data_IF_195294783491
#
_entry.id   IF_195294783491
#
_cell.length_a   1.000
_cell.length_b   1.000
_cell.length_c   1.000
_cell.angle_alpha   90.00
_cell.angle_beta   90.00
_cell.angle_gamma   90.00
#
_symmetry.space_group_name_H-M   'P 1'
#
loop_
_entity.id
_entity.type
_entity.pdbx_description
1 polymer ?
#
# COMPACT_ATOMS: atom_id res chain seq x y z
N UNK A 1 -38.42 58.71 -62.72
CA UNK A 1 -37.50 59.21 -62.44
C UNK A 1 -36.79 59.12 -61.36
N UNK A 2 -35.92 58.33 -60.78
CA UNK A 2 -34.43 57.82 -59.71
C UNK A 2 -35.40 56.23 -59.57
N UNK A 3 -34.27 55.08 -59.90
CA UNK A 3 -32.72 55.55 -59.63
C UNK A 3 -32.39 55.21 -58.43
N UNK A 4 -31.79 53.81 -57.84
CA UNK A 4 -30.90 53.42 -56.65
C UNK A 4 -31.25 52.67 -55.12
N UNK A 5 -30.75 51.62 -55.04
CA UNK A 5 -29.97 51.27 -54.10
C UNK A 5 -31.24 50.25 -53.06
N UNK A 6 -30.71 48.70 -53.36
CA UNK A 6 -29.76 48.04 -52.96
C UNK A 6 -29.74 47.68 -51.66
N UNK A 7 -30.09 46.18 -51.10
CA UNK A 7 -29.67 45.87 -50.06
C UNK A 7 -29.83 43.99 -50.00
N UNK A 8 -28.79 43.48 -49.80
CA UNK A 8 -28.81 41.85 -50.31
C UNK A 8 -29.22 40.90 -49.31
N UNK A 9 -30.07 40.04 -49.78
CA UNK A 9 -30.67 38.96 -49.28
C UNK A 9 -30.09 37.69 -50.01
N UNK A 10 -28.54 36.97 -49.90
CA UNK A 10 -27.96 35.93 -50.33
C UNK A 10 -28.41 34.77 -48.90
N UNK A 11 -29.56 33.77 -49.32
CA UNK A 11 -30.03 32.94 -48.54
C UNK A 11 -28.65 31.43 -48.93
N UNK A 12 -27.74 31.50 -47.94
CA UNK A 12 -26.87 30.48 -47.84
C UNK A 12 -27.63 29.27 -47.71
N UNK A 13 -28.07 28.37 -48.15
CA UNK A 13 -28.41 26.99 -47.69
C UNK A 13 -27.43 26.45 -47.00
N UNK A 14 -27.39 26.20 -45.18
CA UNK A 14 -25.80 25.22 -44.84
C UNK A 14 -26.43 23.82 -45.12
N UNK A 15 -26.45 23.14 -45.67
CA UNK A 15 -26.32 21.51 -45.59
C UNK A 15 -25.44 20.85 -44.50
N UNK A 16 -25.99 20.51 -42.92
CA UNK A 16 -25.54 19.96 -42.19
C UNK A 16 -24.55 18.36 -42.71
N UNK A 17 -23.85 18.39 -42.57
CA UNK A 17 -23.78 17.26 -42.67
C UNK A 17 -22.73 16.73 -41.23
N UNK A 18 -23.01 15.51 -40.81
CA UNK A 18 -23.00 15.10 -39.63
C UNK A 18 -21.49 14.80 -39.97
N UNK A 19 -20.26 14.81 -39.21
CA UNK A 19 -18.90 14.71 -39.09
C UNK A 19 -19.17 13.61 -37.85
N UNK A 20 -19.11 12.23 -38.56
CA UNK A 20 -18.46 11.25 -37.69
C UNK A 20 -17.48 11.16 -37.19
N UNK A 21 -17.35 11.75 -36.14
CA UNK A 21 -15.51 11.46 -34.93
C UNK A 21 -15.48 10.29 -34.78
N UNK A 22 -14.77 9.70 -35.83
CA UNK A 22 -14.06 8.14 -35.57
C UNK A 22 -12.98 8.60 -34.47
N UNK A 23 -13.35 7.64 -33.72
CA UNK A 23 -12.98 7.30 -32.17
C UNK A 23 -11.53 6.27 -32.92
N UNK A 24 -10.65 7.04 -32.76
CA UNK A 24 -8.94 6.84 -33.20
C UNK A 24 -8.67 5.70 -31.51
N UNK A 25 -9.06 4.68 -32.04
CA UNK A 25 -8.39 3.89 -31.00
C UNK A 25 -6.76 4.11 -30.70
N UNK A 26 -6.83 4.57 -29.65
CA UNK A 26 -5.19 4.90 -29.14
C UNK A 26 -4.27 3.61 -29.39
N UNK A 27 -3.32 3.51 -29.88
CA UNK A 27 -2.99 2.25 -30.17
C UNK A 27 -1.97 1.52 -28.07
N UNK A 28 -2.77 0.86 -28.07
CA UNK A 28 -2.15 0.26 -26.74
C UNK A 28 -0.51 0.26 -26.76
N UNK A 29 0.06 0.99 -25.46
CA UNK A 29 1.65 1.19 -25.69
C UNK A 29 2.10 -0.52 -25.68
N UNK A 30 2.57 -0.78 -26.94
CA UNK A 30 3.44 -2.28 -26.99
C UNK A 30 4.81 -1.71 -25.65
N UNK A 31 4.78 -2.93 -24.70
CA UNK A 31 5.17 -2.87 -23.60
C UNK A 31 6.69 -3.25 -24.05
N UNK A 32 7.82 -3.14 -23.00
CA UNK A 32 9.29 -2.90 -23.40
C UNK A 32 9.63 -4.32 -23.06
N UNK A 33 9.12 -4.84 -24.43
CA UNK A 33 9.23 -6.41 -24.13
C UNK A 33 10.51 -7.29 -23.73
N UNK A 34 10.61 -7.50 -22.12
CA UNK A 34 11.84 -8.22 -21.42
C UNK A 34 11.87 -7.09 -19.56
N UNK A 35 10.64 -6.63 -19.39
CA UNK A 35 10.93 -6.00 -18.56
C UNK A 35 9.86 -6.58 -17.60
N UNK A 36 9.86 -6.98 -16.07
CA UNK A 36 8.79 -7.82 -15.35
C UNK A 36 8.31 -6.14 -14.11
N UNK A 37 6.63 -6.36 -15.04
CA UNK A 37 6.11 -5.87 -13.87
C UNK A 37 5.86 -5.69 -12.27
N UNK A 38 6.23 -5.49 -11.51
CA UNK A 38 5.85 -5.49 -10.20
C UNK A 38 5.31 -5.19 -9.34
N UNK A 39 3.48 -5.04 -9.24
CA UNK A 39 2.57 -4.17 -8.55
C UNK A 39 2.87 -4.52 -6.89
N UNK A 40 2.99 -3.17 -6.36
CA UNK A 40 3.38 -3.49 -5.08
C UNK A 40 2.49 -2.35 -4.23
N UNK A 41 3.13 -2.10 -2.41
CA UNK A 41 2.47 -1.61 -1.90
C UNK A 41 3.24 -0.07 -1.95
N UNK A 42 2.49 1.66 -1.88
CA UNK A 42 3.80 2.43 -1.31
C UNK A 42 4.15 2.47 -0.35
N UNK A 43 3.51 1.65 0.56
CA UNK A 43 4.42 1.65 2.04
C UNK A 43 5.54 0.34 2.20
N UNK A 44 5.26 -0.56 1.46
CA UNK A 44 6.77 -1.46 0.58
C UNK A 44 7.49 -0.64 0.20
N UNK A 45 7.38 0.73 -0.87
CA UNK A 45 8.20 0.99 -1.38
C UNK A 45 8.92 2.16 -0.69
N UNK A 46 8.21 2.74 0.07
CA UNK A 46 8.77 3.89 1.21
C UNK A 46 9.93 3.21 2.12
N UNK A 47 9.44 2.23 2.54
CA UNK A 47 10.39 1.52 3.76
C UNK A 47 11.89 1.13 2.99
N UNK A 48 11.83 1.39 1.74
CA UNK A 48 13.26 0.87 1.28
C UNK A 48 13.77 -0.31 0.80
N UNK A 49 12.78 -0.80 0.91
CA UNK A 49 13.51 -2.41 1.02
C UNK A 49 13.65 -2.97 -0.36
N UNK A 50 13.11 -2.24 -1.41
CA UNK A 50 12.65 -2.64 -2.86
C UNK A 50 13.90 -2.01 -4.00
N UNK A 51 14.83 -1.11 -3.13
CA UNK A 51 15.80 -0.33 -3.20
C UNK A 51 17.26 -1.55 -3.30
N UNK A 52 17.09 -2.46 -2.39
CA UNK A 52 17.99 -3.79 -2.45
C UNK A 52 17.85 -4.87 -2.87
N UNK A 53 15.81 -5.31 -2.45
CA UNK A 53 15.67 -5.97 -3.02
C UNK A 53 15.79 -6.45 -4.48
N UNK A 54 15.61 -5.54 -5.60
CA UNK A 54 15.21 -5.66 -7.04
C UNK A 54 16.57 -5.42 -7.40
N UNK A 55 17.89 -4.89 -7.08
CA UNK A 55 19.16 -4.73 -7.87
C UNK A 55 19.46 -6.63 -7.81
N UNK A 56 19.52 -6.98 -6.77
CA UNK A 56 19.68 -8.20 -6.23
C UNK A 56 19.08 -9.49 -7.11
N UNK A 57 17.74 -8.88 -7.88
CA UNK A 57 17.24 -9.89 -8.36
C UNK A 57 17.81 -9.85 -9.51
N UNK A 58 17.91 -8.39 -10.18
CA UNK A 58 18.34 -8.54 -11.83
C UNK A 58 19.24 -9.07 -12.08
N UNK A 59 20.59 -8.76 -10.92
CA UNK A 59 22.11 -9.46 -10.76
C UNK A 59 21.90 -10.96 -11.09
N UNK A 60 20.88 -11.53 -9.97
CA UNK A 60 20.80 -12.95 -9.44
C UNK A 60 20.37 -13.49 -11.27
N UNK A 61 19.12 -13.01 -11.35
CA UNK A 61 18.54 -13.68 -12.72
C UNK A 61 18.81 -13.34 -14.36
N UNK A 62 19.45 -11.89 -14.15
CA UNK A 62 19.62 -11.36 -15.73
C UNK A 62 18.54 -10.69 -16.06
N UNK A 63 17.34 -10.63 -15.66
CA UNK A 63 15.77 -10.18 -15.99
C UNK A 63 16.04 -8.45 -15.36
N UNK A 64 15.11 -7.97 -15.64
CA UNK A 64 15.13 -6.16 -15.48
C UNK A 64 13.81 -6.54 -14.98
N UNK A 65 13.44 -5.65 -13.91
CA UNK A 65 12.02 -5.29 -12.92
C UNK A 65 11.69 -3.84 -12.75
N UNK A 66 10.26 -3.80 -12.55
CA UNK A 66 10.14 -2.19 -12.68
C UNK A 66 8.88 -2.22 -11.68
N UNK A 67 8.81 -1.67 -10.20
CA UNK A 67 7.76 -1.98 -9.37
C UNK A 67 7.06 -0.48 -9.67
N UNK A 68 5.56 -1.06 -9.90
CA UNK A 68 4.23 -0.13 -9.75
C UNK A 68 3.72 -0.20 -8.09
N UNK A 69 4.04 1.29 -7.80
CA UNK A 69 3.96 1.48 -6.08
C UNK A 69 2.26 2.12 -5.89
N UNK A 70 1.66 1.19 -5.55
CA UNK A 70 0.28 1.94 -4.84
C UNK A 70 -0.74 1.30 -4.43
N UNK A 71 -1.75 2.27 -3.91
CA UNK A 71 -2.77 1.00 -2.87
C UNK A 71 -2.74 -1.30 -2.56
N UNK A 72 -3.07 -1.87 -1.84
CA UNK A 72 -2.87 -3.10 -1.61
C UNK A 72 -4.33 -3.42 -3.13
N UNK A 73 -5.22 -2.57 -2.95
CA UNK A 73 -6.05 -2.87 -3.57
C UNK A 73 -6.24 -2.30 -5.23
N UNK A 74 -5.51 -1.86 -5.22
CA UNK A 74 -5.09 -0.82 -6.94
C UNK A 74 -4.09 -1.63 -7.82
N UNK A 75 -3.09 -2.69 -6.73
CA UNK A 75 -1.98 -3.23 -6.94
C UNK A 75 -3.00 -5.17 -7.46
N UNK A 76 -3.77 -5.27 -6.58
CA UNK A 76 -4.47 -6.62 -6.89
C UNK A 76 -5.48 -6.16 -8.17
N UNK A 77 -6.03 -4.92 -8.09
CA UNK A 77 -6.77 -4.43 -9.65
C UNK A 77 -5.90 -4.51 -11.11
N UNK A 78 -4.04 -4.07 -11.05
CA UNK A 78 -3.41 -4.26 -11.80
C UNK A 78 -3.03 -5.84 -12.19
N UNK A 79 -3.30 -6.21 -11.32
CA UNK A 79 -3.07 -7.67 -11.43
C UNK A 79 -3.94 -8.48 -12.63
N UNK A 80 -5.61 -8.09 -12.05
CA UNK A 80 -6.57 -8.56 -12.60
C UNK A 80 -6.71 -7.80 -13.89
N UNK A 81 -6.65 -6.81 -14.29
CA UNK A 81 -6.27 -6.39 -15.74
C UNK A 81 -5.24 -6.86 -16.42
N UNK A 82 -4.18 -7.89 -16.03
CA UNK A 82 -2.76 -8.55 -16.14
C UNK A 82 -1.96 -6.89 -16.61
N UNK A 83 -2.14 -6.07 -16.14
CA UNK A 83 -1.36 -5.13 -16.11
C UNK A 83 -0.01 -5.23 -15.44
N UNK A 84 0.06 -6.10 -14.29
CA UNK A 84 1.49 -6.59 -13.79
C UNK A 84 1.53 -7.98 -14.05
N UNK A 85 2.61 -8.65 -13.60
CA UNK A 85 3.34 -10.00 -13.98
C UNK A 85 3.19 -11.19 -12.54
N UNK A 86 3.49 -9.86 -11.79
CA UNK A 86 3.92 -10.19 -10.05
C UNK A 86 2.90 -9.18 -9.02
N UNK A 87 2.88 -9.90 -7.85
CA UNK A 87 2.58 -8.94 -6.64
C UNK A 87 3.07 -9.37 -5.48
N UNK A 88 3.33 -7.54 -4.56
CA UNK A 88 3.71 -7.88 -3.54
C UNK A 88 3.05 -7.59 -2.44
N UNK A 89 2.04 -7.94 -1.71
CA UNK A 89 0.73 -6.90 -1.76
C UNK A 89 0.50 -7.38 0.28
N UNK A 90 0.07 -7.23 1.42
CA UNK A 90 -0.43 -7.40 2.01
C UNK A 90 -2.22 -7.05 2.55
N UNK A 91 -2.42 -7.26 1.88
CA UNK A 91 -4.27 -7.39 2.47
C UNK A 91 -4.62 -8.65 2.38
N UNK A 92 -4.24 -9.72 3.18
CA UNK A 92 -5.06 -10.88 2.91
C UNK A 92 -6.35 -11.62 2.54
N UNK A 93 -6.80 -10.95 3.26
CA UNK A 93 -8.84 -10.52 2.39
C UNK A 93 -8.89 -10.88 1.54
N UNK A 94 -7.98 -9.61 0.58
CA UNK A 94 -8.36 -9.59 -0.71
C UNK A 94 -7.39 -9.97 -1.34
N UNK A 95 -6.38 -10.57 -0.97
CA UNK A 95 -5.58 -11.69 -1.89
C UNK A 95 -6.31 -12.69 -2.00
N UNK A 96 -6.76 -13.39 -0.84
CA UNK A 96 -7.73 -13.97 -0.67
C UNK A 96 -8.95 -14.38 -2.04
N UNK A 97 -9.43 -13.27 -2.53
CA UNK A 97 -10.77 -13.05 -2.53
C UNK A 97 -10.12 -12.92 -4.51
N UNK A 98 -8.91 -12.72 -4.40
CA UNK A 98 -8.55 -12.32 -5.78
C UNK A 98 -7.80 -14.13 -6.81
N UNK A 99 -7.00 -14.46 -5.05
CA UNK A 99 -6.92 -16.35 -5.98
C UNK A 99 -7.88 -16.95 -6.18
N UNK A 100 -9.33 -16.55 -5.27
CA UNK A 100 -10.32 -17.16 -5.56
C UNK A 100 -11.01 -17.05 -7.03
N UNK A 101 -11.02 -15.66 -7.28
CA UNK A 101 -11.62 -15.63 -8.63
C UNK A 101 -10.94 -15.44 -9.62
N UNK A 102 -9.69 -16.76 -9.41
CA UNK A 102 -9.02 -17.00 -10.90
C UNK A 102 -7.71 -15.64 -11.12
N UNK A 103 -7.55 -15.07 -10.44
CA UNK A 103 -6.40 -13.89 -11.15
C UNK A 103 -5.07 -14.18 -10.43
N UNK A 104 -4.87 -15.03 -9.39
CA UNK A 104 -3.36 -15.50 -9.59
C UNK A 104 -3.08 -17.32 -9.59
N UNK A 105 -2.36 -17.28 -9.74
CA UNK A 105 -1.73 -19.07 -10.16
C UNK A 105 -0.67 -19.68 -8.48
N UNK A 106 -0.29 -18.64 -7.98
CA UNK A 106 0.51 -19.32 -6.68
C UNK A 106 0.32 -17.97 -6.09
N UNK A 107 -0.12 -18.09 -4.53
CA UNK A 107 0.46 -17.01 -3.19
C UNK A 107 1.07 -17.71 -2.31
N UNK A 108 2.18 -17.04 -2.08
CA UNK A 108 3.27 -17.51 -0.90
C UNK A 108 3.67 -16.70 0.24
N UNK A 109 3.35 -16.62 1.45
CA UNK A 109 3.87 -15.61 2.82
C UNK A 109 5.72 -15.28 2.26
N UNK A 110 6.15 -14.16 2.10
CA UNK A 110 7.34 -13.74 2.64
C UNK A 110 7.98 -13.22 3.71
N UNK A 111 7.48 -12.15 3.90
CA UNK A 111 7.78 -11.26 5.04
C UNK A 111 6.65 -11.51 6.09
N UNK A 112 6.73 -10.37 7.63
CA UNK A 112 5.84 -9.76 8.12
C UNK A 112 6.62 -8.50 8.74
N UNK A 113 5.50 -7.82 8.93
CA UNK A 113 6.20 -6.54 9.79
C UNK A 113 5.02 -6.12 10.68
N UNK A 114 4.64 -5.51 11.60
CA UNK A 114 4.29 -4.99 12.28
C UNK A 114 3.40 -3.40 12.11
N UNK A 115 2.14 -3.24 12.20
CA UNK A 115 1.55 -1.81 12.40
C UNK A 115 1.46 -1.77 14.19
N UNK A 116 1.97 0.01 14.26
CA UNK A 116 1.88 0.14 15.69
C UNK A 116 0.70 1.38 15.62
N UNK A 117 0.05 1.80 16.76
CA UNK A 117 -0.40 2.89 16.91
C UNK A 117 0.10 3.68 17.62
N UNK A 118 0.23 5.06 16.80
CA UNK A 118 1.22 6.14 17.28
C UNK A 118 0.28 7.69 18.11
N UNK A 119 0.75 8.35 18.38
CA UNK A 119 -0.14 9.12 18.95
C UNK A 119 0.24 10.54 19.94
N UNK A 120 -0.23 11.30 20.77
CA UNK A 120 0.37 12.28 21.60
C UNK A 120 1.15 11.31 22.41
N UNK A 121 2.13 11.67 23.00
CA UNK A 121 2.92 11.62 24.06
C UNK A 121 2.45 11.35 25.19
N UNK A 122 1.22 12.67 25.59
CA UNK A 122 0.48 12.61 26.88
C UNK A 122 -0.69 11.88 27.01
N UNK A 123 -0.86 10.83 25.45
CA UNK A 123 -1.97 9.16 25.71
C UNK A 123 -2.85 9.74 26.51
N UNK A 124 -3.50 11.28 25.65
CA UNK A 124 -4.99 11.60 26.20
C UNK A 124 -6.24 10.65 26.39
N UNK A 125 -6.20 9.61 25.42
CA UNK A 125 -7.53 8.91 25.27
C UNK A 125 -7.05 7.12 26.28
N UNK A 126 -5.76 7.55 26.86
CA UNK A 126 -5.35 5.89 27.18
C UNK A 126 -4.82 4.83 27.08
N UNK A 127 -4.85 4.96 25.92
CA UNK A 127 -4.95 3.52 24.68
C UNK A 127 -3.78 2.79 25.35
N UNK A 128 -2.09 3.22 25.92
CA UNK A 128 -0.99 2.28 25.97
C UNK A 128 -1.71 1.71 27.24
N UNK A 129 -2.82 1.72 28.09
CA UNK A 129 -3.14 0.65 29.31
C UNK A 129 -4.11 0.18 29.11
N UNK A 130 -5.18 0.04 27.43
CA UNK A 130 -5.47 -0.80 27.17
C UNK A 130 -5.23 -2.36 26.74
N UNK A 131 -5.97 -3.75 26.93
CA UNK A 131 -5.52 -4.88 26.99
C UNK A 131 -4.98 -5.64 25.52
N UNK A 132 -6.18 -4.97 24.80
CA UNK A 132 -6.30 -5.10 23.24
C UNK A 132 -6.39 -3.76 22.35
N UNK A 133 -5.72 -3.79 21.21
CA UNK A 133 -5.96 -3.23 19.97
C UNK A 133 -7.20 -2.21 19.78
N UNK A 134 -8.59 -3.46 20.01
CA UNK A 134 -9.66 -2.75 19.73
C UNK A 134 -10.05 -1.82 21.12
N UNK A 135 -9.35 -2.58 22.31
CA UNK A 135 -9.64 -1.51 23.75
C UNK A 135 -9.12 0.03 23.32
N UNK A 136 -8.15 0.04 22.83
CA UNK A 136 -7.10 1.13 22.16
C UNK A 136 -8.50 2.21 21.48
N UNK A 137 -8.83 1.81 20.38
CA UNK A 137 -9.40 1.94 18.99
C UNK A 137 -10.77 2.63 19.92
N UNK A 138 -11.54 2.20 20.61
CA UNK A 138 -12.73 2.31 21.61
C UNK A 138 -12.31 3.20 22.49
N UNK A 139 -11.65 3.06 23.30
CA UNK A 139 -11.10 4.59 23.52
C UNK A 139 -10.38 5.74 22.86
N UNK A 140 -10.09 5.87 21.86
CA UNK A 140 -9.48 7.02 21.20
C UNK A 140 -11.32 7.77 20.69
N UNK A 141 -12.23 6.61 20.50
CA UNK A 141 -13.60 6.94 19.69
C UNK A 141 -14.70 7.30 21.06
N UNK A 142 -14.73 7.00 22.04
CA UNK A 142 -15.46 7.49 23.47
C UNK A 142 -14.41 8.64 24.24
N UNK A 143 -13.66 8.88 23.63
CA UNK A 143 -12.87 10.11 24.26
C UNK A 143 -13.01 11.69 23.09
N UNK A 144 -13.63 11.22 21.92
CA UNK A 144 -13.31 12.09 20.57
C UNK A 144 -12.18 12.66 20.66
N UNK A 145 -10.61 11.68 21.41
CA UNK A 145 -9.65 11.91 20.71
C UNK A 145 -9.36 12.09 18.59
N UNK A 146 -8.27 12.99 18.65
CA UNK A 146 -7.90 13.24 17.12
C UNK A 146 -7.44 12.07 16.96
N UNK A 147 -8.26 11.38 15.75
CA UNK A 147 -7.40 10.56 14.78
C UNK A 147 -7.07 11.02 13.48
N UNK A 148 -6.32 10.57 12.64
CA UNK A 148 -6.06 11.36 11.27
C UNK A 148 -5.83 9.69 11.10
N UNK A 149 -6.98 9.15 9.46
CA UNK A 149 -6.87 7.84 9.19
C UNK A 149 -6.54 8.33 7.32
N UNK A 150 -5.68 7.40 6.82
CA UNK A 150 -5.15 7.61 5.39
C UNK A 150 -6.54 8.00 4.71
N UNK A 151 -7.62 7.43 4.67
CA UNK A 151 -8.78 7.02 3.93
C UNK A 151 -8.62 7.58 2.15
N UNK A 152 -7.45 5.93 1.88
CA UNK A 152 -7.04 6.06 0.50
C UNK A 152 -6.94 4.48 -0.03
N UNK A 153 -8.13 3.78 0.48
CA UNK A 153 -8.22 2.52 0.30
C UNK A 153 -6.95 1.63 0.23
N UNK A 154 -6.19 1.98 1.21
CA UNK A 154 -4.66 1.36 1.04
C UNK A 154 -4.96 0.20 2.05
N UNK A 155 -3.92 -0.74 2.34
CA UNK A 155 -3.71 -2.07 3.61
C UNK A 155 -3.96 -1.74 4.41
N UNK A 156 -3.37 -0.35 5.01
CA UNK A 156 -3.21 0.54 6.51
C UNK A 156 -4.85 0.83 6.39
N UNK A 157 -5.41 1.51 5.41
CA UNK A 157 -7.02 2.01 5.57
C UNK A 157 -7.46 0.84 6.18
N UNK A 158 -7.72 -0.05 5.05
CA UNK A 158 -8.48 -1.32 4.97
C UNK A 158 -8.45 -2.20 6.20
N UNK A 159 -6.92 -2.07 7.34
CA UNK A 159 -6.65 -2.49 8.68
C UNK A 159 -7.65 -1.82 9.40
N UNK A 160 -7.20 -0.38 9.65
CA UNK A 160 -7.90 0.91 10.57
C UNK A 160 -9.35 0.71 10.51
N UNK A 161 -9.85 0.27 9.12
CA UNK A 161 -11.41 0.21 9.16
C UNK A 161 -11.77 -1.07 9.83
N UNK A 162 -11.17 -2.07 9.44
CA UNK A 162 -11.89 -3.52 10.35
C UNK A 162 -11.27 -3.11 11.72
N UNK A 163 -10.21 -2.68 12.42
CA UNK A 163 -10.46 -2.14 14.29
C UNK A 163 -11.21 -1.67 14.43
N UNK A 164 -11.46 -0.52 13.91
CA UNK A 164 -13.03 -0.16 14.06
C UNK A 164 -14.45 -0.59 14.30
N UNK A 165 -14.80 -2.19 13.00
CA UNK A 165 -15.55 -2.29 13.00
C UNK A 165 -15.35 -4.06 13.92
N UNK A 166 -14.73 -4.08 14.32
CA UNK A 166 -13.96 -5.24 15.33
C UNK A 166 -14.16 -4.48 16.95
N UNK A 167 -14.08 -3.01 17.06
CA UNK A 167 -14.72 -2.34 17.88
C UNK A 167 -15.84 -1.99 18.44
N UNK A 168 -16.60 -2.19 17.35
CA UNK A 168 -17.83 -1.78 17.09
C UNK A 168 -18.67 -0.58 17.08
N UNK A 169 -17.26 0.03 16.30
CA UNK A 169 -17.12 1.85 16.00
C UNK A 169 -17.26 2.32 14.61
N UNK A 170 -18.69 3.10 14.38
CA UNK A 170 -18.57 3.45 13.16
C UNK A 170 -17.59 4.99 13.26
N UNK A 171 -16.09 5.10 12.22
CA UNK A 171 -15.71 6.34 12.80
C UNK A 171 -16.21 7.27 11.63
N UNK A 172 -16.39 8.52 12.37
CA UNK A 172 -16.61 9.51 12.08
C UNK A 172 -16.74 10.89 12.54
N UNK A 173 -17.27 12.21 12.27
CA UNK A 173 -17.58 13.26 12.86
C UNK A 173 -15.83 14.17 13.24
N UNK A 174 -15.99 15.59 13.90
CA UNK A 174 -14.87 15.84 14.07
C UNK A 174 -13.85 15.56 14.53
N UNK A 175 -13.52 14.75 15.29
CA UNK A 175 -12.29 14.02 15.91
C UNK A 175 -11.58 12.98 14.77
N UNK A 176 -12.50 12.37 14.16
CA UNK A 176 -11.75 11.18 12.65
C UNK A 176 -11.47 12.73 11.40
N UNK A 177 -10.53 12.60 11.04
CA UNK A 177 -10.24 13.20 9.68
C UNK A 177 -9.56 12.14 9.07
N UNK A 178 -10.04 11.87 7.27
CA UNK A 178 -9.11 11.16 6.71
C UNK A 178 -8.56 12.44 5.64
N UNK A 179 -7.00 11.71 5.78
CA UNK A 179 -6.07 12.64 4.62
C UNK A 179 -5.90 12.88 3.28
N UNK A 180 -6.63 11.23 2.74
CA UNK A 180 -6.21 10.94 1.49
C UNK A 180 -4.99 10.97 0.86
N UNK A 181 -4.10 10.66 1.79
CA UNK A 181 -2.32 10.73 1.27
C UNK A 181 -1.30 9.44 1.52
N UNK A 182 -1.13 9.26 1.05
CA UNK A 182 0.10 8.24 1.58
C UNK A 182 0.39 8.13 3.00
N UNK A 183 0.91 7.67 3.63
CA UNK A 183 1.22 7.28 5.05
C UNK A 183 2.64 8.28 5.73
N UNK A 184 3.60 8.43 4.86
CA UNK A 184 4.37 9.79 5.32
C UNK A 184 4.09 10.97 5.48
N UNK A 185 2.73 11.27 4.65
CA UNK A 185 2.27 12.35 4.90
C UNK A 185 1.23 12.48 5.69
N UNK A 186 0.34 11.02 5.89
CA UNK A 186 -0.99 11.54 7.32
C UNK A 186 -0.31 11.08 8.60
N UNK A 187 1.47 10.49 8.70
CA UNK A 187 1.64 11.10 10.09
C UNK A 187 2.77 12.20 10.40
N UNK A 188 2.91 13.37 9.38
CA UNK A 188 2.96 14.85 9.38
C UNK A 188 1.70 15.54 9.71
N UNK A 189 0.64 14.58 9.51
CA UNK A 189 -0.62 15.52 9.72
C UNK A 189 -0.94 15.17 10.79
N UNK A 190 -0.69 13.87 11.34
CA UNK A 190 -1.16 13.66 12.73
C UNK A 190 -0.21 14.39 14.10
N UNK A 191 0.96 14.71 13.68
CA UNK A 191 1.83 14.98 14.40
C UNK A 191 1.33 16.24 14.60
N UNK A 192 1.41 17.06 13.47
CA UNK A 192 0.80 18.79 13.60
C UNK A 192 -0.49 18.80 14.42
N UNK A 193 -1.20 17.94 14.46
CA UNK A 193 -2.67 17.97 15.31
C UNK A 193 -2.65 17.43 16.38
N UNK A 194 -1.27 16.78 16.99
CA UNK A 194 -1.72 15.98 18.02
C UNK A 194 -2.58 14.94 17.90
N UNK A 195 -2.31 14.42 16.69
CA UNK A 195 -4.10 12.81 16.57
C UNK A 195 -2.88 11.97 16.88
N UNK A 196 -3.57 10.74 16.84
CA UNK A 196 -3.39 9.11 16.80
C UNK A 196 -3.51 8.90 14.80
N UNK A 197 -2.84 7.75 14.68
CA UNK A 197 -3.20 7.18 13.96
C UNK A 197 -2.45 5.80 13.94
N UNK A 198 -3.31 4.97 12.87
CA UNK A 198 -2.44 4.22 12.48
C UNK A 198 -1.08 3.79 11.47
N UNK A 199 0.09 2.98 11.91
CA UNK A 199 1.06 3.39 10.79
C UNK A 199 1.74 1.52 10.78
N UNK A 200 2.62 1.42 9.83
CA UNK A 200 3.33 0.58 9.61
C UNK A 200 4.79 0.91 10.52
N UNK A 201 5.22 -0.39 11.21
CA UNK A 201 6.63 0.27 12.07
C UNK A 201 8.08 0.79 11.01
N UNK A 202 7.75 0.25 9.89
CA UNK A 202 8.81 0.80 9.19
C UNK A 202 8.40 2.08 8.52
N UNK A 203 7.79 3.08 7.92
CA UNK A 203 7.31 4.20 7.92
C UNK A 203 7.72 5.11 9.15
N UNK A 204 7.19 4.74 10.73
CA UNK A 204 7.32 5.14 11.61
C UNK A 204 8.47 5.07 11.63
N UNK A 205 9.44 4.46 11.78
CA UNK A 205 10.98 4.67 11.96
C UNK A 205 12.20 5.14 10.53
N UNK A 206 11.57 5.71 9.57
CA UNK A 206 11.72 6.55 8.96
C UNK A 206 11.61 7.95 8.99
N UNK A 207 10.56 8.00 9.43
CA UNK A 207 10.08 9.36 10.17
C UNK A 207 10.15 9.87 11.76
N UNK A 208 10.68 8.99 12.38
CA UNK A 208 10.41 9.33 14.36
C UNK A 208 11.58 9.94 14.48
N UNK A 209 12.58 10.21 13.83
CA UNK A 209 13.30 11.50 14.24
C UNK A 209 12.84 12.94 13.75
N UNK A 210 11.65 12.94 13.01
CA UNK A 210 11.35 14.41 12.49
C UNK A 210 9.68 14.42 13.35
N UNK A 211 9.05 13.74 13.80
CA UNK A 211 7.91 13.22 14.26
C UNK A 211 7.57 13.48 16.04
N UNK A 212 6.81 14.27 16.59
CA UNK A 212 6.65 14.36 17.93
C UNK A 212 5.70 13.18 18.09
N UNK A 213 5.66 11.91 17.42
CA UNK A 213 4.66 10.81 17.18
C UNK A 213 5.51 10.13 18.31
N UNK A 214 4.93 9.20 19.07
CA UNK A 214 5.42 8.04 19.88
C UNK A 214 4.44 7.10 19.36
N UNK A 215 5.31 5.86 19.08
CA UNK A 215 4.25 4.22 19.65
C UNK A 215 3.94 4.81 20.87
N UNK A 216 1.90 4.49 21.02
CA UNK A 216 1.59 4.36 22.36
C UNK A 216 0.91 2.96 22.64
N UNK A 217 0.74 1.87 21.19
CA UNK A 217 0.66 0.97 21.35
C UNK A 217 0.70 -0.33 20.14
N UNK A 218 1.51 -1.30 20.73
CA UNK A 218 2.42 -2.17 19.81
C UNK A 218 1.95 -3.80 20.08
N UNK A 219 2.49 -4.62 19.35
CA UNK A 219 2.38 -5.76 20.02
C UNK A 219 0.99 -7.19 19.53
N UNK A 220 -0.07 -6.17 19.28
CA UNK A 220 -1.07 -6.84 19.45
C UNK A 220 -0.99 -7.60 18.03
N UNK A 221 -1.82 -8.92 18.26
CA UNK A 221 -2.07 -10.01 16.95
C UNK A 221 -2.73 -9.60 15.95
N UNK A 222 -3.36 -8.10 16.39
CA UNK A 222 -4.01 -7.81 14.85
C UNK A 222 -3.65 -7.16 14.02
N UNK A 223 -2.62 -7.01 14.65
CA UNK A 223 -1.41 -5.40 14.02
C UNK A 223 -0.32 -6.41 13.18
N UNK A 224 -0.09 -7.63 13.32
CA UNK A 224 0.49 -8.39 12.30
C UNK A 224 0.29 -7.74 10.46
N UNK A 225 0.83 -7.77 10.28
CA UNK A 225 0.97 -7.31 9.14
C UNK A 225 2.01 -8.21 7.66
N UNK A 226 1.48 -8.77 7.32
CA UNK A 226 2.32 -10.41 6.68
C UNK A 226 1.85 -9.78 4.84
N UNK A 227 2.96 -10.02 4.63
CA UNK A 227 3.59 -9.64 2.95
C UNK A 227 3.37 -10.96 1.94
N UNK A 228 3.00 -11.11 1.13
CA UNK A 228 2.66 -11.88 -0.01
C UNK A 228 2.80 -11.50 -1.44
N UNK A 229 3.50 -12.95 -1.78
CA UNK A 229 4.29 -12.62 -3.22
C UNK A 229 2.89 -13.42 -3.62
N UNK A 230 2.22 -12.86 -5.58
CA UNK A 230 1.01 -13.56 -5.52
C UNK A 230 2.12 -13.57 -7.08
N UNK A 231 1.98 -14.31 -8.08
CA UNK A 231 2.16 -14.87 -9.48
C UNK A 231 0.62 -14.68 -10.04
N UNK A 232 0.66 -13.35 -11.47
CA UNK A 232 -0.67 -13.21 -11.72
C UNK A 232 -0.81 -14.15 -12.78
N UNK A 233 -2.10 -14.65 -13.41
CA UNK A 233 -2.43 -15.38 -14.00
C UNK A 233 -2.68 -14.91 -15.14
N UNK A 234 -1.49 -15.56 -16.40
CA UNK A 234 -1.49 -15.38 -17.73
C UNK A 234 -2.66 -15.47 -18.54
N UNK A 235 -4.22 -15.91 -18.30
CA UNK A 235 -5.36 -16.04 -18.64
C UNK A 235 -5.68 -14.47 -18.44
N UNK A 236 -5.18 -13.48 -17.49
CA UNK A 236 -5.69 -12.19 -17.51
C UNK A 236 -5.16 -11.58 -18.24
N UNK A 237 -4.30 -11.54 -19.05
CA UNK A 237 -3.70 -10.64 -19.75
C UNK A 237 -2.57 -11.34 -21.15
N UNK A 238 -2.85 -10.92 -22.17
CA UNK A 238 -1.91 -11.52 -23.10
C UNK A 238 -0.86 -11.23 -23.10
N UNK A 239 -0.24 -10.11 -22.16
CA UNK A 239 1.34 -9.85 -22.25
C UNK A 239 2.18 -9.87 -20.88
N UNK A 240 1.17 -11.12 -20.59
CA UNK A 240 2.10 -10.97 -18.89
C UNK A 240 2.91 -12.25 -18.59
N UNK A 241 4.37 -11.67 -18.46
CA UNK A 241 5.60 -12.51 -18.32
C UNK A 241 5.06 -13.54 -17.17
N UNK A 242 4.75 -14.85 -17.29
CA UNK A 242 4.40 -16.17 -16.45
C UNK A 242 5.12 -15.99 -15.78
N UNK A 243 6.65 -16.59 -16.81
CA UNK A 243 7.94 -16.86 -16.78
C UNK A 243 8.98 -15.75 -15.53
N UNK A 244 9.00 -14.63 -15.96
CA UNK A 244 9.11 -13.23 -14.91
C UNK A 244 8.80 -13.19 -13.57
N UNK A 245 7.54 -13.88 -13.69
CA UNK A 245 6.55 -13.65 -12.35
C UNK A 245 7.23 -14.47 -11.43
N UNK A 246 7.26 -15.61 -11.91
CA UNK A 246 7.31 -16.95 -11.36
C UNK A 246 9.00 -16.94 -10.64
N UNK A 247 10.13 -16.30 -11.82
CA UNK A 247 11.48 -16.00 -11.58
C UNK A 247 11.50 -15.72 -10.29
N UNK A 248 10.71 -13.95 -10.17
CA UNK A 248 10.83 -13.24 -9.20
C UNK A 248 10.10 -13.76 -7.57
N UNK A 249 8.90 -14.24 -8.00
CA UNK A 249 8.32 -15.43 -6.52
C UNK A 249 9.33 -16.13 -6.31
N UNK A 250 10.30 -17.36 -6.72
CA UNK A 250 11.18 -17.68 -6.99
C UNK A 250 11.93 -17.12 -5.81
N UNK A 251 12.69 -15.58 -6.37
CA UNK A 251 14.07 -15.00 -5.72
C UNK A 251 13.80 -14.87 -4.48
N UNK A 252 11.99 -14.00 -4.39
CA UNK A 252 12.03 -13.52 -2.87
C UNK A 252 11.81 -14.20 -1.67
N UNK A 253 11.41 -15.92 -2.56
CA UNK A 253 11.69 -16.64 -0.99
C UNK A 253 12.94 -17.72 -1.21
N UNK A 254 13.81 -17.26 -1.62
CA UNK A 254 14.90 -17.74 -2.15
C UNK A 254 15.98 -17.50 -0.40
N UNK A 255 16.76 -18.22 -0.14
CA UNK A 255 17.70 -18.40 1.41
C UNK A 255 18.44 -16.83 1.07
N UNK A 256 18.86 -16.14 -0.09
CA UNK A 256 19.53 -15.16 0.00
C UNK A 256 18.43 -13.77 0.21
N UNK A 257 17.28 -13.61 -0.52
CA UNK A 257 16.60 -12.83 -0.33
C UNK A 257 15.99 -12.65 0.97
N UNK A 258 16.10 -14.02 1.72
CA UNK A 258 15.23 -14.23 2.98
C UNK A 258 16.18 -13.61 4.28
N UNK A 259 17.63 -13.77 3.95
CA UNK A 259 18.56 -13.13 4.20
C UNK A 259 18.82 -11.66 4.27
N UNK A 260 18.60 -11.23 3.16
CA UNK A 260 18.57 -10.06 3.01
C UNK A 260 17.53 -9.05 3.90
N UNK A 261 16.04 -9.80 3.31
CA UNK A 261 14.89 -9.06 4.10
C UNK A 261 14.85 -9.05 5.51
N UNK A 262 16.06 -10.27 6.72
CA UNK A 262 15.88 -10.21 7.88
C UNK A 262 17.46 -9.18 8.68
N UNK A 263 17.88 -8.69 7.75
CA UNK A 263 18.81 -7.86 7.96
C UNK A 263 18.42 -5.94 7.50
N UNK A 264 17.91 -6.03 6.94
CA UNK A 264 17.20 -4.87 6.20
C UNK A 264 16.60 -3.46 7.22
N UNK A 265 17.52 -2.62 7.36
CA UNK A 265 17.12 -1.85 8.57
C UNK A 265 18.22 -1.28 9.64
N UNK A 266 18.37 -3.08 9.85
CA UNK A 266 19.15 -3.22 11.30
C UNK A 266 20.55 -1.77 11.35
N UNK A 267 21.03 -1.77 10.37
CA UNK A 267 22.15 -0.66 10.83
C UNK A 267 22.22 0.69 10.61
N UNK A 268 20.43 0.90 9.78
CA UNK A 268 19.68 2.10 10.12
C UNK A 268 18.98 2.62 11.10
N UNK A 269 18.10 1.52 11.60
CA UNK A 269 17.28 1.56 12.76
C UNK A 269 17.59 0.96 14.20
N UNK A 270 18.24 0.26 14.20
CA UNK A 270 19.12 -0.69 15.06
C UNK A 270 18.46 -2.62 15.25
N UNK A 271 17.05 -2.39 14.51
CA UNK A 271 16.69 -3.52 14.45
C UNK A 271 15.99 -3.80 13.42
N UNK A 272 15.95 -4.91 12.79
CA UNK A 272 15.25 -5.07 11.28
C UNK A 272 14.17 -4.72 11.30
N UNK A 273 13.42 -3.95 10.09
CA UNK A 273 12.27 -3.92 9.64
C UNK A 273 11.30 -4.61 9.17
N UNK A 274 11.39 -5.72 8.62
CA UNK A 274 10.87 -7.28 8.69
C UNK A 274 11.15 -8.09 9.13
N UNK A 275 10.41 -9.26 9.43
CA UNK A 275 10.81 -10.79 9.61
C UNK A 275 10.69 -11.40 8.40
N UNK A 276 11.33 -12.31 8.32
CA UNK A 276 11.34 -13.63 7.20
C UNK A 276 10.60 -14.51 7.34
N UNK A 277 9.42 -14.82 6.97
CA UNK A 277 8.46 -15.92 7.08
C UNK A 277 8.00 -16.93 5.65
N UNK A 278 8.62 -17.12 4.35
CA UNK A 278 8.65 -18.02 3.31
C UNK A 278 8.41 -19.20 3.58
N UNK A 279 8.77 -19.73 5.09
CA UNK A 279 8.38 -21.12 5.16
C UNK A 279 7.03 -21.23 5.50
N UNK A 280 6.17 -20.24 5.87
CA UNK A 280 4.86 -19.72 6.44
C UNK A 280 5.06 -19.83 7.98
N UNK A 281 5.57 -19.57 8.57
CA UNK A 281 5.79 -19.66 9.74
C UNK A 281 5.74 -18.23 10.34
N UNK A 282 4.83 -17.38 9.46
CA UNK A 282 4.56 -15.54 10.01
C UNK A 282 2.99 -16.08 11.29
N UNK A 283 3.55 -15.48 12.34
CA UNK A 283 2.95 -15.79 13.95
C UNK A 283 3.50 -15.54 14.50
N UNK A 284 4.47 -15.38 14.75
CA UNK A 284 4.92 -15.11 16.37
C UNK A 284 5.36 -13.47 16.06
N UNK A 285 5.13 -12.20 16.54
CA UNK A 285 5.39 -11.59 16.97
C UNK A 285 6.92 -11.71 17.79
N UNK A 286 7.78 -11.25 17.37
CA UNK A 286 9.13 -11.18 18.53
C UNK A 286 8.40 -10.05 19.49
N UNK A 287 8.01 -11.31 20.72
CA UNK A 287 7.89 -10.03 22.02
C UNK A 287 8.73 -9.09 22.37
N UNK A 288 8.56 -7.54 22.15
CA UNK A 288 9.48 -6.69 22.70
C UNK A 288 10.57 -7.05 23.94
N UNK A 289 11.45 -6.72 23.86
CA UNK A 289 12.49 -6.58 24.86
C UNK A 289 11.81 -5.41 26.16
N UNK A 290 11.95 -5.46 26.70
CA UNK A 290 11.24 -4.72 27.92
C UNK A 290 12.53 -4.01 28.26
N UNK A 291 14.21 -4.53 27.67
CA UNK A 291 15.28 -4.17 28.35
C UNK A 291 15.44 -2.57 27.09
N UNK A 292 14.84 -2.59 25.74
CA UNK A 292 14.94 -1.81 24.74
C UNK A 292 14.32 -0.68 24.60
N UNK A 293 14.82 0.26 26.21
CA UNK A 293 14.25 1.45 26.33
C UNK A 293 15.68 2.27 25.69
N UNK A 294 15.25 3.48 24.52
CA UNK A 294 16.12 4.09 24.09
C UNK A 294 17.09 5.06 24.84
N UNK A 295 18.25 4.54 25.38
CA UNK A 295 18.96 5.63 26.37
C UNK A 295 18.89 6.98 26.17
N UNK A 296 18.29 7.53 27.50
CA UNK A 296 18.15 9.01 27.34
C UNK A 296 19.15 9.66 26.65
#
# INVERSE_FOLDING_TARGET
MSVCSLLAALALLLAAVPAAVARQATPAAERETGVILLATTTSTQDSGLLDELLPLFEERSGRSIAPISVGSGAALELGERGEADVLLVHSPAAEEAFMAAGFGTERRTVMFNDFVLVGPAEDPAGVGAATTIEAAMAAIANGAAPFVSRGDDSGTNALELRLWEEAGIEPGGAWYTESGTGMGETLQIAAERRAYTLTDRGTWLSLADRLDLPIVREGDPALLNVYHVIAVNPANGRNIDEAGGQAFLAFVLSPEAQVLIAEFGTDRFGEPLFTPCADNACGALPTADPAATPAA
#
